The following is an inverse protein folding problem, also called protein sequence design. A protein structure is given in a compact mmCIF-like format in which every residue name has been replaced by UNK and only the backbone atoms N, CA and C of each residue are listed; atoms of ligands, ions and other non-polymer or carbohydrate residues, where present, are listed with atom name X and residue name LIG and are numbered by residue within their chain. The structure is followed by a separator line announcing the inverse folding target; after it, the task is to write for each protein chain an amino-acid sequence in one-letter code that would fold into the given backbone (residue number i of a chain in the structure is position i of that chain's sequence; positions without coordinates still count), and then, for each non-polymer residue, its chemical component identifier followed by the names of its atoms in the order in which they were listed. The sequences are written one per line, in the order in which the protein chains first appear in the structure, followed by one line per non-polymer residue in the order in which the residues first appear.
data_IF_848822220714
#
_entry.id   IF_848822220714
#
_cell.length_a   1.000
_cell.length_b   1.000
_cell.length_c   1.000
_cell.angle_alpha   90.00
_cell.angle_beta   90.00
_cell.angle_gamma   90.00
#
_symmetry.space_group_name_H-M   'P 1'
#
loop_
_entity.id
_entity.type
_entity.pdbx_description
1 polymer ?
#
# COMPACT_ATOMS: atom_id res chain seq x y z
N UNK A 1 -17.85 13.12 24.54
CA UNK A 1 -17.71 12.34 23.17
C UNK A 1 -18.47 11.07 23.52
N UNK A 2 -19.48 11.28 24.08
CA UNK A 2 -20.29 9.51 24.58
C UNK A 2 -22.14 9.61 24.82
N UNK A 3 -23.00 11.00 23.48
CA UNK A 3 -23.89 11.20 23.41
C UNK A 3 -24.66 11.53 21.67
N UNK A 4 -24.10 10.77 20.88
CA UNK A 4 -23.97 11.54 19.45
C UNK A 4 -24.39 10.53 19.09
N UNK A 5 -25.19 8.80 19.51
CA UNK A 5 -25.47 7.90 18.62
C UNK A 5 -26.96 7.22 18.91
N UNK A 6 -28.07 8.68 19.04
CA UNK A 6 -29.41 8.12 19.93
C UNK A 6 -30.06 8.95 19.28
N UNK A 7 -30.38 9.71 18.02
CA UNK A 7 -31.27 10.56 18.03
C UNK A 7 -31.67 10.23 15.86
N UNK A 8 -31.20 9.48 15.46
CA UNK A 8 -31.15 9.20 14.01
C UNK A 8 -32.01 8.22 13.94
N UNK A 9 -32.85 7.60 14.57
CA UNK A 9 -33.78 6.62 14.58
C UNK A 9 -35.22 6.69 13.94
N UNK A 10 -35.58 7.76 14.00
CA UNK A 10 -36.88 7.88 13.29
C UNK A 10 -38.07 8.65 12.62
N UNK A 11 -38.52 8.66 11.76
CA UNK A 11 -38.77 9.46 10.46
C UNK A 11 -38.48 10.21 9.36
N UNK A 12 -38.13 10.34 8.52
CA UNK A 12 -39.25 9.68 7.37
C UNK A 12 -38.23 9.34 6.00
N UNK A 13 -38.99 8.38 5.82
CA UNK A 13 -38.76 7.61 3.91
C UNK A 13 -38.28 8.64 3.40
N UNK A 14 -37.25 7.94 2.47
CA UNK A 14 -37.00 8.19 1.10
C UNK A 14 -35.51 8.37 0.63
N UNK A 15 -35.03 7.13 -0.66
CA UNK A 15 -33.58 8.00 -0.75
C UNK A 15 -33.77 9.29 -1.34
N UNK A 16 -32.42 10.08 -1.25
CA UNK A 16 -32.64 11.65 -1.65
C UNK A 16 -32.40 11.15 -3.40
N UNK A 17 -33.56 11.84 -3.59
CA UNK A 17 -33.58 12.87 -4.88
C UNK A 17 -32.43 13.46 -5.78
N UNK A 18 -31.75 12.76 -6.42
CA UNK A 18 -30.40 13.57 -7.18
C UNK A 18 -30.97 14.66 -8.43
N UNK A 19 -32.19 15.08 -8.24
CA UNK A 19 -32.15 15.86 -9.21
C UNK A 19 -32.83 17.37 -8.93
N UNK A 20 -32.52 17.36 -7.31
CA UNK A 20 -32.98 18.65 -6.60
C UNK A 20 -31.74 20.12 -6.83
N UNK A 21 -31.60 21.21 -7.45
CA UNK A 21 -30.89 21.78 -7.67
C UNK A 21 -30.28 22.68 -6.44
N UNK A 22 -31.38 22.74 -5.33
CA UNK A 22 -30.89 23.49 -4.30
C UNK A 22 -29.54 22.65 -3.56
N UNK A 23 -30.00 21.64 -3.37
CA UNK A 23 -29.35 20.15 -2.91
C UNK A 23 -27.67 20.65 -3.36
N UNK A 24 -27.38 20.32 -4.67
CA UNK A 24 -26.10 20.45 -5.77
C UNK A 24 -25.10 21.68 -4.98
N UNK A 25 -26.16 23.08 -5.17
CA UNK A 25 -25.28 24.21 -4.42
C UNK A 25 -24.68 24.18 -3.14
N UNK A 26 -25.33 23.47 -2.34
CA UNK A 26 -24.64 23.04 -0.99
C UNK A 26 -23.54 22.83 -0.52
N UNK A 27 -23.54 21.31 -1.30
CA UNK A 27 -22.63 20.89 -1.32
C UNK A 27 -21.77 20.07 -2.07
N UNK A 28 -21.39 20.88 -3.66
CA UNK A 28 -20.90 21.00 -4.72
C UNK A 28 -19.56 20.50 -4.19
N UNK A 29 -18.67 21.13 -3.27
CA UNK A 29 -17.36 20.33 -3.41
C UNK A 29 -17.20 18.85 -2.49
N UNK A 30 -18.16 18.43 -1.56
CA UNK A 30 -18.44 17.35 -1.55
C UNK A 30 -18.67 16.24 -2.32
N UNK A 31 -19.26 16.83 -3.02
CA UNK A 31 -20.03 16.09 -4.95
C UNK A 31 -18.81 15.78 -5.98
N UNK A 32 -17.80 16.38 -6.40
CA UNK A 32 -16.76 16.66 -7.02
C UNK A 32 -15.97 15.33 -6.38
N UNK A 33 -15.81 15.72 -4.98
CA UNK A 33 -14.63 14.71 -3.99
C UNK A 33 -15.30 13.39 -4.27
N UNK A 34 -16.39 12.88 -4.28
CA UNK A 34 -17.12 11.60 -4.53
C UNK A 34 -16.81 11.19 -6.00
N UNK A 35 -17.07 12.18 -7.10
CA UNK A 35 -17.14 11.65 -8.34
C UNK A 35 -15.73 11.83 -8.63
N UNK A 36 -14.71 12.02 -8.20
CA UNK A 36 -13.04 11.85 -8.44
C UNK A 36 -12.80 10.84 -7.90
N UNK A 37 -13.47 10.23 -6.48
CA UNK A 37 -13.29 8.73 -6.29
C UNK A 37 -14.19 7.80 -6.71
N UNK A 38 -15.35 7.90 -7.19
CA UNK A 38 -15.63 7.17 -7.99
C UNK A 38 -14.95 6.38 -9.38
N UNK A 39 -14.94 7.69 -9.92
CA UNK A 39 -13.71 7.27 -11.26
C UNK A 39 -12.49 6.89 -11.02
N UNK A 40 -11.84 6.70 -9.54
CA UNK A 40 -10.82 6.46 -9.14
C UNK A 40 -11.10 4.94 -8.83
N UNK A 41 -11.95 4.65 -8.12
CA UNK A 41 -12.88 3.23 -7.60
C UNK A 41 -13.34 2.61 -9.51
N UNK A 42 -13.82 3.34 -10.37
CA UNK A 42 -13.81 2.30 -11.40
C UNK A 42 -12.69 2.15 -11.71
N UNK A 43 -11.46 3.21 -11.79
CA UNK A 43 -10.23 2.97 -12.72
C UNK A 43 -9.30 1.76 -11.46
N UNK A 44 -9.73 1.79 -10.62
CA UNK A 44 -8.59 0.55 -9.79
C UNK A 44 -9.58 -0.87 -9.81
N UNK A 45 -10.69 -1.01 -10.17
CA UNK A 45 -11.58 -1.70 -10.38
C UNK A 45 -11.18 -3.05 -11.36
N UNK A 46 -10.86 -1.83 -12.67
CA UNK A 46 -10.42 -2.11 -14.39
C UNK A 46 -8.61 -2.90 -13.96
N UNK A 47 -8.16 -1.82 -13.26
CA UNK A 47 -6.48 -2.23 -12.79
C UNK A 47 -6.40 -3.41 -11.94
N UNK A 48 -7.09 -3.69 -11.09
CA UNK A 48 -7.26 -4.87 -10.58
C UNK A 48 -7.27 -6.04 -11.10
N UNK A 49 -8.18 -5.96 -11.87
CA UNK A 49 -8.60 -7.08 -13.34
C UNK A 49 -6.98 -7.55 -14.12
N UNK A 50 -6.27 -7.01 -14.35
CA UNK A 50 -4.88 -6.55 -15.55
C UNK A 50 -4.04 -7.59 -14.38
N UNK A 51 -3.80 -7.33 -13.13
CA UNK A 51 -2.68 -8.05 -12.47
C UNK A 51 -2.91 -9.40 -11.64
N UNK A 52 -3.91 -9.85 -11.74
CA UNK A 52 -4.53 -11.33 -12.12
C UNK A 52 -3.49 -12.17 -12.74
N UNK A 53 -2.03 -12.17 -12.25
CA UNK A 53 -1.29 -12.81 -13.13
C UNK A 53 -1.62 -14.42 -13.83
N UNK A 54 -1.20 -14.83 -14.87
CA UNK A 54 -1.59 -15.92 -15.93
C UNK A 54 -1.52 -17.29 -15.08
N UNK A 55 -0.39 -17.62 -13.83
CA UNK A 55 -0.24 -18.28 -12.85
C UNK A 55 -1.26 -18.95 -12.05
N UNK A 56 -2.52 -18.08 -11.58
CA UNK A 56 -3.81 -18.48 -11.37
C UNK A 56 -4.67 -18.91 -11.82
N UNK A 57 -4.81 -18.74 -13.31
CA UNK A 57 -5.66 -19.59 -14.00
C UNK A 57 -5.14 -21.40 -14.06
N UNK A 58 -3.84 -21.27 -13.83
CA UNK A 58 -3.44 -22.88 -14.08
C UNK A 58 -3.57 -23.91 -12.85
N UNK A 59 -4.22 -23.37 -11.69
CA UNK A 59 -3.66 -24.32 -10.38
C UNK A 59 -5.23 -25.03 -10.44
N UNK A 60 -5.26 -26.00 -9.51
CA UNK A 60 -6.50 -26.66 -9.01
C UNK A 60 -7.10 -25.72 -8.13
N UNK A 61 -8.08 -25.79 -7.65
CA UNK A 61 -8.89 -24.67 -6.71
C UNK A 61 -8.32 -25.36 -4.98
N UNK A 62 -7.91 -26.17 -4.96
CA UNK A 62 -6.88 -26.73 -3.46
C UNK A 62 -5.66 -26.04 -3.56
N UNK A 63 -4.93 -25.93 -4.83
CA UNK A 63 -3.99 -25.55 -4.87
C UNK A 63 -3.50 -23.75 -5.19
N UNK A 64 -4.18 -23.57 -5.55
CA UNK A 64 -5.05 -21.84 -4.99
C UNK A 64 -5.38 -21.56 -3.77
N UNK A 65 -5.96 -21.82 -3.08
CA UNK A 65 -5.90 -22.28 -1.25
C UNK A 65 -4.35 -21.96 -0.47
N UNK A 66 -3.98 -22.98 -1.05
CA UNK A 66 -2.41 -23.45 -0.57
C UNK A 66 -1.43 -22.59 -1.41
N UNK A 67 -1.48 -22.01 -2.03
CA UNK A 67 -0.73 -20.70 -2.89
C UNK A 67 -1.22 -19.72 -1.73
N UNK A 68 -2.31 -19.11 -1.74
CA UNK A 68 -2.46 -17.97 -1.40
C UNK A 68 -1.88 -18.11 0.27
N UNK A 69 -2.44 -18.95 1.08
CA UNK A 69 -1.90 -19.35 2.64
C UNK A 69 -0.01 -19.13 2.63
N UNK A 70 0.66 -19.51 1.67
CA UNK A 70 1.95 -19.54 1.26
C UNK A 70 2.20 -18.39 1.01
N UNK A 71 1.83 -17.59 -0.18
CA UNK A 71 2.11 -15.87 -0.22
C UNK A 71 1.77 -15.38 1.06
N UNK A 72 0.65 -15.42 1.75
CA UNK A 72 0.39 -14.52 3.10
C UNK A 72 1.93 -14.57 4.16
N UNK A 73 2.04 -16.01 4.20
CA UNK A 73 3.10 -16.33 4.70
C UNK A 73 4.35 -15.88 4.45
N UNK A 74 4.54 -15.90 3.50
CA UNK A 74 5.89 -15.07 2.74
C UNK A 74 5.91 -13.73 2.51
N UNK A 75 4.85 -13.06 2.76
CA UNK A 75 4.98 -11.26 2.75
C UNK A 75 5.17 -11.09 4.48
N UNK A 76 4.98 -11.44 5.09
CA UNK A 76 4.96 -11.52 6.46
C UNK A 76 6.33 -11.74 6.95
N UNK A 77 7.09 -13.16 6.14
CA UNK A 77 8.08 -13.07 6.78
C UNK A 77 9.36 -12.07 5.93
N UNK A 78 9.06 -11.97 4.67
CA UNK A 78 10.02 -10.64 4.02
C UNK A 78 9.68 -9.43 4.67
N UNK A 79 8.57 -9.05 5.40
CA UNK A 79 8.43 -7.55 6.44
C UNK A 79 9.47 -7.82 7.14
N UNK A 80 9.68 -9.22 8.18
CA UNK A 80 10.51 -9.55 9.21
C UNK A 80 11.53 -9.31 8.35
N UNK A 81 12.43 -9.69 7.39
CA UNK A 81 13.73 -9.82 7.32
C UNK A 81 13.93 -8.35 6.51
N UNK A 82 12.79 -7.44 6.21
CA UNK A 82 13.00 -6.06 5.61
C UNK A 82 13.40 -4.91 6.93
N UNK A 83 12.67 -5.50 8.04
CA UNK A 83 13.06 -4.96 9.22
C UNK A 83 13.93 -5.37 10.00
N UNK A 84 14.67 -6.46 10.02
CA UNK A 84 15.89 -6.42 10.73
C UNK A 84 17.29 -6.11 10.07
N UNK A 85 17.10 -5.85 8.58
CA UNK A 85 17.96 -4.96 7.80
C UNK A 85 17.44 -3.50 8.14
N UNK A 86 16.73 -3.01 7.84
CA UNK A 86 16.26 -1.95 8.44
C UNK A 86 17.19 -1.78 9.53
N UNK A 87 16.82 -2.05 10.89
CA UNK A 87 17.06 -1.58 12.34
C UNK A 87 18.86 -1.94 12.22
N UNK A 88 19.18 -3.23 11.65
CA UNK A 88 20.85 -3.53 12.01
C UNK A 88 21.34 -2.32 10.96
N UNK A 89 21.14 -1.81 9.96
CA UNK A 89 21.77 -1.22 9.14
C UNK A 89 21.80 0.49 9.58
N UNK A 90 20.50 0.92 10.18
CA UNK A 90 20.80 2.22 11.29
C UNK A 90 21.30 2.65 12.11
N UNK A 91 21.31 1.33 12.58
CA UNK A 91 22.44 0.96 14.17
C UNK A 91 23.91 1.16 13.81
N UNK A 92 24.21 0.23 12.95
CA UNK A 92 25.53 0.25 12.66
C UNK A 92 25.97 1.94 11.63
N UNK A 93 25.15 2.61 10.87
CA UNK A 93 25.39 4.41 10.40
C UNK A 93 25.37 5.06 11.54
N UNK A 94 24.33 5.22 12.22
CA UNK A 94 24.03 5.97 12.94
C UNK A 94 24.15 6.09 14.30
N UNK A 95 24.25 4.70 15.01
CA UNK A 95 24.84 5.01 16.58
C UNK A 95 25.94 4.51 16.76
N UNK A 96 27.40 5.54 16.86
CA UNK A 96 28.57 5.80 17.04
C UNK A 96 28.98 6.16 18.91
N UNK A 97 28.29 6.45 19.59
CA UNK A 97 28.57 7.26 20.90
C UNK A 97 27.85 6.34 21.54
N UNK A 98 28.63 5.81 22.74
CA UNK A 98 28.39 4.59 23.79
C UNK A 98 28.72 5.35 25.04
N UNK A 99 28.81 6.54 25.22
CA UNK A 99 28.76 7.42 26.51
C UNK A 99 27.71 7.31 27.22
N UNK A 100 26.63 6.93 26.69
CA UNK A 100 24.89 6.85 27.58
C UNK A 100 23.98 6.04 27.13
N UNK A 101 23.07 5.50 27.61
CA UNK A 101 22.02 4.15 27.52
C UNK A 101 21.04 4.98 26.42
N UNK A 102 21.31 6.11 26.11
CA UNK A 102 19.93 7.01 25.66
C UNK A 102 20.44 7.12 23.93
N UNK A 103 19.72 7.08 23.53
CA UNK A 103 20.12 7.84 21.98
C UNK A 103 20.25 9.83 22.34
N UNK A 104 21.28 10.31 21.74
CA UNK A 104 21.86 11.58 21.49
C UNK A 104 20.89 12.54 20.20
N UNK A 105 20.71 13.80 20.85
CA UNK A 105 19.90 14.47 19.44
C UNK A 105 20.27 14.31 18.19
N UNK A 106 21.75 14.21 17.72
CA UNK A 106 21.96 14.08 16.56
C UNK A 106 21.95 12.35 16.58
N UNK A 107 22.08 11.27 16.89
CA UNK A 107 22.00 10.13 16.48
C UNK A 107 20.16 9.45 16.15
N UNK A 108 19.30 10.01 17.11
CA UNK A 108 18.23 10.32 16.83
C UNK A 108 17.58 10.90 15.35
N UNK A 109 18.31 11.90 15.02
CA UNK A 109 17.93 12.67 13.77
C UNK A 109 18.48 11.70 13.12
N UNK A 110 19.68 11.05 13.12
CA UNK A 110 20.50 10.46 12.02
C UNK A 110 19.87 8.79 11.89
N UNK A 111 18.85 8.50 12.46
CA UNK A 111 18.15 7.19 12.45
C UNK A 111 17.03 8.04 11.71
N UNK A 112 16.31 8.55 12.09
CA UNK A 112 14.85 9.20 11.44
C UNK A 112 15.07 9.28 10.02
N UNK A 113 16.34 9.69 9.33
CA UNK A 113 16.97 9.69 7.89
C UNK A 113 16.96 8.69 7.34
N UNK A 114 17.99 8.16 8.34
CA UNK A 114 18.19 6.60 7.52
C UNK A 114 17.24 5.61 7.27
N UNK A 115 16.22 5.32 8.23
CA UNK A 115 14.85 4.68 7.89
C UNK A 115 13.71 5.13 6.83
N UNK A 116 13.99 6.74 6.57
CA UNK A 116 13.39 7.55 5.73
C UNK A 116 13.68 7.02 4.44
N UNK A 117 15.58 7.23 3.82
CA UNK A 117 16.21 6.79 2.79
C UNK A 117 16.01 5.54 2.83
N UNK A 118 16.08 4.38 3.05
CA UNK A 118 15.92 3.12 3.31
C UNK A 118 14.52 2.57 2.56
N UNK A 119 13.28 2.95 3.06
CA UNK A 119 12.46 3.33 2.57
C UNK A 119 11.99 3.76 0.87
N UNK A 120 11.87 5.04 1.13
CA UNK A 120 12.04 5.47 -0.35
C UNK A 120 13.06 4.51 -0.83
N UNK A 121 14.17 4.14 -0.73
CA UNK A 121 15.23 3.44 -1.78
C UNK A 121 14.50 2.10 -2.18
N UNK A 122 14.12 1.35 -1.27
CA UNK A 122 13.22 0.01 -1.38
C UNK A 122 12.45 0.41 -2.60
N UNK A 123 11.21 1.25 -2.37
CA UNK A 123 10.05 1.71 -3.47
C UNK A 123 11.03 1.96 -4.59
N UNK A 124 11.75 3.06 -4.84
CA UNK A 124 12.43 2.85 -6.23
C UNK A 124 13.14 2.00 -6.87
N UNK A 125 14.12 0.74 -5.75
CA UNK A 125 14.52 0.13 -6.31
C UNK A 125 13.82 -1.08 -6.95
N UNK A 126 11.98 -1.21 -6.31
CA UNK A 126 11.04 -2.06 -6.37
C UNK A 126 10.45 -1.52 -7.97
N UNK A 127 10.30 -0.01 -8.15
CA UNK A 127 10.06 0.43 -9.75
C UNK A 127 10.87 0.25 -10.81
N UNK A 128 11.86 0.07 -10.21
CA UNK A 128 13.10 0.22 -11.25
C UNK A 128 13.35 -1.34 -11.91
N UNK A 129 13.07 -2.28 -10.75
CA UNK A 129 12.84 -3.90 -11.17
C UNK A 129 12.15 -4.37 -11.73
N UNK A 130 10.54 -3.78 -11.50
CA UNK A 130 10.17 -4.16 -11.99
C UNK A 130 9.81 -3.51 -14.00
N UNK A 131 10.24 -2.80 -14.08
CA UNK A 131 10.31 -1.87 -15.15
C UNK A 131 11.90 -3.04 -16.31
N UNK A 132 12.34 -3.27 -15.14
CA UNK A 132 14.02 -4.15 -16.16
C UNK A 132 13.06 -5.48 -15.97
N UNK A 133 12.23 -6.41 -15.27
CA UNK A 133 12.00 -7.23 -15.08
C UNK A 133 10.87 -7.47 -16.55
N UNK A 134 10.09 -6.51 -16.87
CA UNK A 134 9.17 -6.37 -18.27
C UNK A 134 9.64 -6.16 -19.24
N UNK A 135 11.06 -5.23 -19.09
CA UNK A 135 11.57 -5.24 -20.42
C UNK A 135 12.76 -6.58 -20.84
N UNK A 136 13.19 -7.37 -19.73
CA UNK A 136 13.59 -8.89 -19.86
C UNK A 136 13.04 -9.95 -21.07
N UNK A 137 11.59 -9.96 -19.92
CA UNK A 137 10.47 -10.72 -20.57
C UNK A 137 9.94 -10.46 -22.23
N UNK A 138 10.15 -9.00 -23.02
CA UNK A 138 9.71 -8.58 -24.06
C UNK A 138 11.15 -8.52 -24.57
N UNK A 139 12.77 -8.57 -24.31
CA UNK A 139 13.90 -8.91 -24.74
C UNK A 139 13.92 -10.62 -25.33
N UNK A 140 12.85 -11.49 -25.18
CA UNK A 140 13.00 -12.44 -25.80
C UNK A 140 14.29 -13.37 -25.47
N UNK A 141 15.00 -13.22 -24.61
CA UNK A 141 16.64 -14.05 -24.50
C UNK A 141 17.01 -14.36 -22.75
N UNK A 142 16.01 -15.20 -22.85
CA UNK A 142 17.48 -16.19 -21.51
C UNK A 142 18.63 -16.54 -22.71
N UNK A 143 19.73 -16.47 -22.60
CA UNK A 143 20.64 -17.13 -23.56
C UNK A 143 20.93 -18.19 -22.34
N UNK A 144 20.62 -20.04 -22.78
CA UNK A 144 20.18 -20.56 -22.25
C UNK A 144 21.14 -20.91 -21.10
N UNK A 145 20.71 -21.86 -20.32
CA UNK A 145 21.48 -22.67 -19.45
C UNK A 145 20.41 -23.84 -18.55
#
# INVERSE_FOLDING_TARGET
MFRALEQVTSRESGPPNIHDPEWFSANAKHICTFQIFSSTLHNYSSYSRYHRNSTMDSLNQTEQRELGARMEKKQMKEFMTMYQNLVQRCFNDCINDFSSKSLGSKEENCVMRCVDKNLKSQERLGNRFQEQNAAMMQAGSLPGR
#
